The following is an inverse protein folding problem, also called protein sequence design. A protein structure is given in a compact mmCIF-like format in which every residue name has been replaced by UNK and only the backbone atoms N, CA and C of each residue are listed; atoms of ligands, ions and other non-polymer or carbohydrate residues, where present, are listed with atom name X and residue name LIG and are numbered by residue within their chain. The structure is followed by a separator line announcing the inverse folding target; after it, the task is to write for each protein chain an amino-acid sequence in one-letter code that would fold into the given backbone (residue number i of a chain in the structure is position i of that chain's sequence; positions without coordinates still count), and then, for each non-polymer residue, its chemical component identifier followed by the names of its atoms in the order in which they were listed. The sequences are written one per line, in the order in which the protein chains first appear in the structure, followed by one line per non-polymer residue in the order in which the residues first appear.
data_IF_209579860555
#
_entry.id   IF_209579860555
#
_cell.length_a   1.000
_cell.length_b   1.000
_cell.length_c   1.000
_cell.angle_alpha   90.00
_cell.angle_beta   90.00
_cell.angle_gamma   90.00
#
_symmetry.space_group_name_H-M   'P 1'
#
loop_
_entity.id
_entity.type
_entity.pdbx_description
1 polymer ?
#
# COMPACT_ATOMS: atom_id res chain seq x y z
N UNK A 1 -19.96 -7.15 -39.75
CA UNK A 1 -18.41 -6.15 -39.39
C UNK A 1 -18.23 -6.94 -37.97
N UNK A 2 -16.97 -7.74 -37.59
CA UNK A 2 -16.65 -7.85 -36.41
C UNK A 2 -15.78 -7.42 -36.25
N UNK A 3 -15.97 -6.65 -34.96
CA UNK A 3 -15.06 -5.76 -34.00
C UNK A 3 -14.40 -6.46 -33.47
N UNK A 4 -13.12 -6.32 -33.50
CA UNK A 4 -12.30 -7.89 -32.68
C UNK A 4 -12.11 -7.10 -31.61
N UNK A 5 -12.48 -7.66 -30.37
CA UNK A 5 -12.24 -7.73 -29.05
C UNK A 5 -10.93 -7.18 -29.28
N UNK A 6 -10.59 -5.97 -28.32
CA UNK A 6 -9.37 -5.21 -27.91
C UNK A 6 -8.37 -6.18 -27.71
N UNK A 7 -7.24 -7.03 -27.76
CA UNK A 7 -6.43 -7.84 -27.34
C UNK A 7 -5.88 -7.11 -26.07
N UNK A 8 -5.77 -7.42 -24.60
CA UNK A 8 -4.66 -6.67 -24.06
C UNK A 8 -3.66 -6.10 -24.39
N UNK A 9 -3.38 -4.89 -23.83
CA UNK A 9 -1.86 -4.32 -24.63
C UNK A 9 -0.65 -5.12 -23.61
N UNK A 10 0.04 -5.99 -24.12
CA UNK A 10 1.27 -6.56 -23.46
C UNK A 10 1.87 -5.76 -22.58
N UNK A 11 2.31 -5.06 -23.05
CA UNK A 11 2.84 -3.80 -21.91
C UNK A 11 2.06 -3.21 -20.58
N UNK A 12 1.04 -3.22 -20.90
CA UNK A 12 0.13 -2.57 -20.09
C UNK A 12 -0.44 -3.13 -19.31
N UNK A 13 -0.56 -4.72 -19.41
CA UNK A 13 -0.30 -5.92 -18.61
C UNK A 13 0.59 -6.25 -18.01
N UNK A 14 2.05 -6.09 -18.13
CA UNK A 14 2.95 -5.98 -17.30
C UNK A 14 3.35 -5.33 -16.34
N UNK A 15 2.85 -4.00 -16.59
CA UNK A 15 3.07 -3.10 -15.93
C UNK A 15 1.65 -3.29 -14.59
N UNK A 16 0.54 -3.79 -15.05
CA UNK A 16 -0.28 -4.24 -14.31
C UNK A 16 0.33 -5.87 -13.12
N UNK A 17 0.75 -6.58 -13.56
CA UNK A 17 1.33 -7.24 -13.26
C UNK A 17 2.82 -7.19 -12.32
N UNK A 18 3.13 -6.39 -12.16
CA UNK A 18 4.38 -5.93 -11.30
C UNK A 18 3.60 -4.96 -10.39
N UNK A 19 2.44 -4.06 -10.66
CA UNK A 19 2.05 -3.28 -9.63
C UNK A 19 0.90 -3.82 -9.00
N UNK A 20 0.42 -4.96 -9.42
CA UNK A 20 -0.73 -5.68 -8.74
C UNK A 20 -0.95 -6.61 -8.61
N UNK A 21 -0.17 -7.56 -9.61
CA UNK A 21 -0.16 -9.06 -9.53
C UNK A 21 0.72 -9.74 -8.97
N UNK A 22 0.99 -10.98 -10.11
CA UNK A 22 1.87 -12.18 -9.18
C UNK A 22 3.37 -11.73 -9.25
N UNK A 23 4.15 -10.96 -10.11
CA UNK A 23 5.19 -10.40 -10.51
C UNK A 23 5.45 -9.39 -9.76
N UNK A 24 5.70 -8.78 -8.32
CA UNK A 24 6.21 -7.80 -8.30
C UNK A 24 7.98 -7.35 -8.75
N UNK A 25 8.51 -8.44 -8.07
CA UNK A 25 9.78 -8.68 -8.34
C UNK A 25 10.71 -8.33 -9.67
N UNK A 26 9.74 -7.56 -10.74
CA UNK A 26 10.17 -7.78 -12.10
C UNK A 26 11.51 -6.78 -11.69
N UNK A 27 12.36 -7.06 -12.57
CA UNK A 27 13.76 -5.85 -12.68
C UNK A 27 13.36 -4.63 -13.60
N UNK A 28 13.73 -3.34 -12.57
CA UNK A 28 13.31 -2.14 -13.28
C UNK A 28 13.64 -1.94 -14.52
N UNK A 29 14.59 -2.65 -15.06
CA UNK A 29 15.03 -2.53 -16.72
C UNK A 29 14.02 -3.24 -17.46
N UNK A 30 13.19 -4.25 -16.93
CA UNK A 30 12.43 -4.91 -17.79
C UNK A 30 10.74 -4.56 -17.95
N UNK A 31 10.67 -3.29 -16.80
CA UNK A 31 9.58 -2.89 -16.85
C UNK A 31 9.21 -2.12 -17.89
N UNK A 32 8.23 -1.96 -19.21
CA UNK A 32 8.10 -1.28 -19.91
C UNK A 32 8.04 0.82 -19.75
N UNK A 33 8.60 1.37 -20.54
CA UNK A 33 8.53 2.78 -20.55
C UNK A 33 7.13 2.96 -20.54
N UNK A 34 6.51 4.37 -19.98
CA UNK A 34 5.05 4.66 -19.78
C UNK A 34 4.95 5.28 -20.93
N UNK A 35 3.56 5.43 -21.44
CA UNK A 35 3.64 6.09 -23.07
C UNK A 35 2.29 6.94 -22.41
N UNK A 36 1.77 6.29 -21.62
CA UNK A 36 0.52 7.31 -20.94
C UNK A 36 0.28 7.40 -19.22
N UNK A 37 -0.47 8.62 -18.67
CA UNK A 37 -0.24 8.28 -17.53
C UNK A 37 -1.04 7.62 -16.63
N UNK A 38 -1.82 6.70 -17.21
CA UNK A 38 -2.09 5.10 -16.20
C UNK A 38 -1.33 4.07 -16.44
N UNK A 39 -0.21 3.61 -17.41
CA UNK A 39 0.87 3.58 -17.40
C UNK A 39 2.31 3.83 -16.17
N UNK A 40 2.52 4.78 -16.32
CA UNK A 40 3.10 5.80 -15.48
C UNK A 40 2.63 5.76 -13.96
N UNK A 41 1.42 5.66 -13.47
CA UNK A 41 1.06 5.66 -13.10
C UNK A 41 1.33 3.94 -11.85
N UNK A 42 1.30 2.78 -13.00
CA UNK A 42 1.34 1.62 -12.56
C UNK A 42 2.77 1.54 -12.66
N UNK A 43 3.75 1.98 -13.13
CA UNK A 43 5.21 1.90 -13.42
C UNK A 43 5.76 2.34 -12.10
N UNK A 44 5.15 3.69 -11.75
CA UNK A 44 5.19 4.35 -10.43
C UNK A 44 5.16 3.51 -9.19
N UNK A 45 3.70 3.03 -9.01
CA UNK A 45 3.53 1.83 -7.97
C UNK A 45 4.28 0.47 -7.83
N UNK A 46 4.90 -0.02 -9.08
CA UNK A 46 5.87 -1.06 -8.83
C UNK A 46 7.25 -0.40 -8.54
N UNK A 47 7.97 0.45 -9.07
CA UNK A 47 8.93 0.58 -8.51
C UNK A 47 9.14 1.14 -7.06
N UNK A 48 7.92 2.04 -6.93
CA UNK A 48 7.74 1.88 -4.89
C UNK A 48 7.61 0.84 -4.13
N UNK A 49 7.07 0.01 -4.32
CA UNK A 49 6.67 -1.36 -3.94
C UNK A 49 8.03 -2.51 -3.81
N UNK A 50 9.39 -1.57 -4.69
CA UNK A 50 10.00 -2.46 -4.83
C UNK A 50 11.26 -1.51 -4.26
N UNK A 51 10.67 -0.47 -3.18
CA UNK A 51 11.61 0.64 -2.77
C UNK A 51 12.13 1.60 -3.40
N UNK A 52 11.95 1.39 -4.88
CA UNK A 52 12.95 2.35 -6.20
C UNK A 52 12.35 4.10 -5.92
N UNK A 53 12.11 4.55 -4.93
CA UNK A 53 11.71 5.80 -4.10
C UNK A 53 11.90 6.45 -5.55
N UNK A 54 13.39 7.07 -5.79
CA UNK A 54 13.57 8.43 -6.65
C UNK A 54 12.93 8.21 -7.68
N UNK A 55 13.16 6.83 -8.52
CA UNK A 55 12.53 6.27 -9.97
C UNK A 55 11.08 6.22 -9.69
N UNK A 56 10.01 5.71 -8.73
CA UNK A 56 8.84 6.11 -8.77
C UNK A 56 8.53 7.70 -8.73
N UNK A 57 9.56 8.66 -7.82
CA UNK A 57 9.05 9.45 -7.96
C UNK A 57 8.73 10.24 -9.54
N UNK A 58 9.65 10.22 -10.23
CA UNK A 58 10.35 10.54 -11.14
C UNK A 58 9.03 10.53 -12.22
N UNK A 59 8.42 8.49 -12.22
CA UNK A 59 7.23 8.87 -12.73
C UNK A 59 5.99 9.55 -12.47
N UNK A 60 5.73 9.58 -11.21
CA UNK A 60 4.72 10.61 -10.78
C UNK A 60 4.75 12.07 -10.76
N UNK A 61 6.10 12.51 -11.32
CA UNK A 61 6.48 13.95 -11.61
C UNK A 61 5.65 14.41 -12.98
N UNK A 62 6.07 13.02 -13.82
CA UNK A 62 4.89 13.49 -15.44
C UNK A 62 4.04 13.28 -15.06
N UNK A 63 3.19 12.71 -14.32
CA UNK A 63 1.58 13.04 -13.95
C UNK A 63 1.10 14.34 -13.77
N UNK A 64 1.85 15.61 -13.21
CA UNK A 64 1.74 16.52 -13.25
C UNK A 64 1.43 17.86 -13.84
N UNK A 65 1.79 17.42 -15.37
CA UNK A 65 1.82 18.09 -16.71
C UNK A 65 0.19 18.21 -16.54
N UNK A 66 0.21 19.73 -17.43
CA UNK A 66 -1.79 19.81 -17.76
C UNK A 66 -2.53 18.72 -18.65
N UNK A 67 -3.49 18.75 -18.19
CA UNK A 67 -4.67 17.92 -19.25
C UNK A 67 -4.28 16.27 -18.37
N UNK A 68 -4.04 16.07 -17.13
CA UNK A 68 -4.34 14.98 -16.63
C UNK A 68 -6.10 14.70 -16.37
N UNK A 69 -6.23 13.46 -16.80
CA UNK A 69 -7.82 13.24 -15.42
C UNK A 69 -7.88 13.23 -14.00
N UNK A 70 -8.77 14.37 -13.34
CA UNK A 70 -9.04 14.05 -12.28
C UNK A 70 -8.45 13.24 -11.24
N UNK A 71 -8.99 11.36 -11.35
CA UNK A 71 -8.83 10.37 -11.41
C UNK A 71 -7.36 9.80 -11.24
N UNK A 72 -6.82 9.95 -12.19
CA UNK A 72 -5.40 9.66 -12.56
C UNK A 72 -4.15 10.65 -11.46
N UNK A 73 -5.24 11.97 -11.76
CA UNK A 73 -4.21 12.89 -10.44
C UNK A 73 -4.12 12.55 -8.88
N UNK A 74 -5.48 12.15 -8.62
CA UNK A 74 -5.80 11.89 -7.60
C UNK A 74 -4.85 10.61 -6.87
N UNK A 75 -5.27 9.58 -8.03
CA UNK A 75 -4.14 8.15 -7.63
C UNK A 75 -2.45 8.27 -7.48
N UNK A 76 -2.11 9.75 -8.15
CA UNK A 76 -1.07 9.93 -8.30
C UNK A 76 -0.94 10.67 -7.33
N UNK A 77 -0.71 11.22 -6.76
CA UNK A 77 -0.88 11.98 -5.38
C UNK A 77 -0.90 11.05 -3.90
N UNK A 78 -2.11 10.42 -4.30
CA UNK A 78 -2.14 9.09 -3.45
C UNK A 78 -1.46 8.39 -3.55
N UNK A 79 -0.86 7.75 -4.45
CA UNK A 79 0.89 6.90 -4.43
C UNK A 79 1.73 8.26 -3.72
N UNK A 80 1.85 9.06 -4.14
CA UNK A 80 2.84 10.05 -3.43
C UNK A 80 2.82 10.19 -1.86
N UNK A 81 1.29 10.32 -1.42
CA UNK A 81 1.22 10.16 0.31
C UNK A 81 1.91 8.99 1.07
N UNK A 82 1.53 8.20 0.26
CA UNK A 82 1.43 6.50 -0.06
C UNK A 82 3.52 5.85 0.49
N UNK A 83 3.63 6.59 -0.69
CA UNK A 83 5.66 6.65 -0.58
C UNK A 83 6.30 7.18 0.74
N UNK A 84 6.21 8.39 0.95
CA UNK A 84 5.93 9.60 2.02
C UNK A 84 6.11 8.59 3.19
N UNK A 85 4.90 7.83 3.09
CA UNK A 85 3.83 8.01 4.91
C UNK A 85 4.67 6.41 5.14
N UNK A 86 5.40 5.14 3.95
CA UNK A 86 6.35 4.16 4.31
C UNK A 86 7.78 4.52 5.02
N UNK A 87 7.88 5.74 4.53
CA UNK A 87 9.47 6.42 5.27
C UNK A 87 8.86 7.39 6.57
N UNK A 88 7.86 7.12 7.01
CA UNK A 88 7.54 8.14 8.43
C UNK A 88 6.78 9.32 8.30
N UNK A 89 6.93 9.68 7.07
CA UNK A 89 6.68 11.28 6.51
C UNK A 89 5.13 11.41 6.77
N UNK A 90 4.48 11.15 7.76
CA UNK A 90 3.01 11.32 7.39
C UNK A 90 2.31 12.71 7.46
N UNK A 91 2.66 13.29 8.85
CA UNK A 91 2.34 15.29 7.76
C UNK A 91 2.71 15.76 6.58
N UNK A 92 3.91 15.39 5.62
CA UNK A 92 3.32 15.25 4.53
C UNK A 92 2.83 14.80 3.54
N UNK A 93 2.34 13.41 3.89
CA UNK A 93 1.88 12.64 2.78
C UNK A 93 0.35 12.97 3.02
N UNK A 94 -0.20 13.60 4.39
CA UNK A 94 -1.42 13.89 4.41
C UNK A 94 -1.94 15.16 3.30
N UNK A 95 -0.75 15.83 2.93
CA UNK A 95 -0.93 17.07 2.14
C UNK A 95 -1.68 16.70 0.87
N UNK A 96 -0.50 15.36 0.33
CA UNK A 96 -1.19 14.69 -1.02
C UNK A 96 -2.30 13.96 -1.16
N UNK A 97 -2.42 13.46 0.13
CA UNK A 97 -3.48 12.26 0.39
C UNK A 97 -4.96 13.34 0.50
N UNK A 98 -4.81 14.77 1.05
CA UNK A 98 -5.74 15.74 1.07
C UNK A 98 -6.03 16.60 -0.28
N UNK A 99 -5.08 16.52 -1.04
CA UNK A 99 -4.52 17.11 -2.20
C UNK A 99 -5.78 16.02 -3.17
N UNK A 100 -5.45 14.80 -3.47
CA UNK A 100 -6.53 14.11 -3.79
C UNK A 100 -7.44 14.08 -3.62
N UNK A 101 -7.50 14.10 -2.46
CA UNK A 101 -9.52 13.98 -1.88
C UNK A 101 -10.09 15.32 -2.63
N UNK A 102 -9.50 16.71 -2.69
CA UNK A 102 -9.90 17.68 -3.17
C UNK A 102 -10.36 17.52 -4.42
N UNK A 103 -9.81 17.05 -5.10
CA UNK A 103 -10.36 16.73 -6.95
C UNK A 103 -11.27 15.32 -7.34
N UNK A 104 -11.42 14.77 -5.97
CA UNK A 104 -12.13 13.63 -6.50
C UNK A 104 -13.82 14.01 -5.44
N UNK A 105 -13.85 14.23 -4.32
CA UNK A 105 -15.08 14.29 -3.47
C UNK A 105 -15.97 15.50 -4.11
N UNK A 106 -15.52 16.66 -5.01
CA UNK A 106 -16.52 17.25 -4.76
C UNK A 106 -17.32 17.60 -6.41
N UNK A 107 -18.52 17.07 -6.39
CA UNK A 107 -19.37 16.64 -7.67
C UNK A 107 -19.13 15.12 -7.72
N UNK A 108 -20.22 14.11 -7.23
CA UNK A 108 -20.54 13.01 -7.34
C UNK A 108 -21.42 12.57 -8.65
N UNK A 109 -20.79 12.69 -9.65
CA UNK A 109 -21.04 12.49 -11.29
C UNK A 109 -20.84 11.07 -11.65
N UNK A 110 -20.94 10.20 -12.26
CA UNK A 110 -20.87 8.63 -12.35
C UNK A 110 -20.35 9.04 -13.74
N UNK A 111 -19.05 9.38 -13.99
CA UNK A 111 -18.65 9.23 -15.12
C UNK A 111 -18.42 7.82 -15.79
N UNK A 112 -18.26 7.71 -16.99
CA UNK A 112 -18.41 6.65 -18.08
C UNK A 112 -17.49 5.57 -17.41
N UNK A 113 -17.63 3.97 -16.72
CA UNK A 113 -16.69 3.18 -16.58
C UNK A 113 -16.38 2.73 -17.54
N UNK A 114 -15.06 2.88 -17.77
CA UNK A 114 -14.58 1.54 -18.29
C UNK A 114 -14.44 0.53 -17.63
N UNK A 115 -14.19 -0.60 -18.12
CA UNK A 115 -14.45 -2.06 -17.02
C UNK A 115 -13.21 -2.09 -16.48
N UNK A 116 -12.03 -1.81 -16.96
CA UNK A 116 -10.46 -1.83 -16.30
C UNK A 116 -9.78 -0.64 -15.86
N UNK A 117 -10.72 0.70 -15.81
CA UNK A 117 -9.99 1.68 -15.06
C UNK A 117 -9.96 2.00 -14.08
N UNK A 118 -9.60 2.61 -12.72
CA UNK A 118 -9.90 3.24 -11.94
C UNK A 118 -10.96 4.78 -12.27
N UNK A 119 -12.30 4.43 -11.29
CA UNK A 119 -13.04 5.85 -10.57
C UNK A 119 -12.67 6.60 -9.80
N UNK A 120 -13.84 7.67 -9.65
CA UNK A 120 -13.58 8.43 -8.81
C UNK A 120 -14.04 7.97 -7.61
N UNK A 121 -14.23 6.85 -7.62
CA UNK A 121 -15.01 6.34 -5.91
C UNK A 121 -13.48 5.21 -5.16
N UNK A 122 -12.59 4.80 -6.79
CA UNK A 122 -11.44 4.26 -6.31
C UNK A 122 -10.53 5.47 -5.57
N UNK A 123 -10.37 6.62 -6.98
CA UNK A 123 -9.26 7.62 -5.60
C UNK A 123 -9.86 8.08 -4.51
N UNK A 124 -11.00 8.36 -4.20
CA UNK A 124 -11.80 8.86 -3.11
C UNK A 124 -11.16 7.99 -2.18
N UNK A 125 -11.84 7.03 -2.62
CA UNK A 125 -11.15 5.58 -1.16
C UNK A 125 -9.76 5.51 -0.87
N UNK A 126 -8.83 5.66 -1.78
CA UNK A 126 -7.23 5.77 -1.47
C UNK A 126 -6.97 7.02 -0.95
N UNK A 127 -7.49 8.45 -1.19
CA UNK A 127 -7.32 9.08 -0.55
C UNK A 127 -7.63 9.55 0.89
N UNK A 128 -9.10 8.77 0.93
CA UNK A 128 -9.39 9.02 2.75
C UNK A 128 -8.59 8.17 3.16
N UNK A 129 -8.60 7.15 3.08
CA UNK A 129 -7.78 5.82 3.13
C UNK A 129 -6.11 5.99 4.09
N UNK A 130 -5.45 7.09 2.82
CA UNK A 130 -4.61 7.63 2.82
C UNK A 130 -4.51 8.38 4.17
N UNK A 131 -5.26 9.60 4.04
CA UNK A 131 -5.68 10.25 5.55
C UNK A 131 -5.74 9.75 6.76
N UNK A 132 -6.56 8.71 6.25
CA UNK A 132 -6.41 7.86 8.19
C UNK A 132 -6.00 7.37 8.45
N UNK A 133 -4.37 7.15 7.46
CA UNK A 133 -3.04 6.21 7.96
C UNK A 133 -2.01 7.00 8.36
N UNK A 134 -2.40 8.52 7.80
CA UNK A 134 -1.79 9.82 7.90
C UNK A 134 -2.11 10.30 9.81
N UNK A 135 -3.19 10.00 9.49
CA UNK A 135 -3.98 10.65 11.13
C UNK A 135 -3.24 9.96 12.02
N UNK A 136 -3.52 8.47 11.81
CA UNK A 136 -2.72 7.15 12.62
C UNK A 136 -1.82 7.51 13.00
N UNK A 137 -0.53 7.81 12.28
CA UNK A 137 0.85 7.88 11.96
C UNK A 137 1.33 9.45 12.72
N UNK A 138 0.31 10.21 12.99
CA UNK A 138 0.97 11.58 13.59
C UNK A 138 0.28 11.85 15.19
N UNK A 139 -0.68 10.24 15.49
CA UNK A 139 -1.27 9.92 16.70
C UNK A 139 -2.79 10.55 17.00
N UNK A 140 -3.56 10.99 15.65
CA UNK A 140 -4.89 11.13 15.83
C UNK A 140 -5.49 10.04 15.69
N UNK A 141 -5.94 9.45 16.38
CA UNK A 141 -6.70 7.84 16.26
C UNK A 141 -8.17 8.04 16.05
N UNK A 142 -8.70 8.61 16.53
CA UNK A 142 -10.43 9.16 16.26
C UNK A 142 -10.62 9.78 15.06
N UNK A 143 -9.66 10.69 14.82
CA UNK A 143 -9.66 11.34 13.28
C UNK A 143 -9.61 10.09 12.00
N UNK A 144 -8.90 9.10 12.29
CA UNK A 144 -8.37 7.67 11.95
C UNK A 144 -9.68 7.00 11.65
N UNK A 145 -10.25 6.66 12.57
CA UNK A 145 -11.34 6.40 12.77
C UNK A 145 -12.75 6.64 11.97
N UNK A 146 -13.03 7.70 12.33
CA UNK A 146 -13.79 8.59 11.18
C UNK A 146 -13.61 8.49 10.26
N UNK A 147 -12.25 8.54 9.39
CA UNK A 147 -12.32 8.70 8.06
C UNK A 147 -12.17 6.92 7.24
N UNK A 148 -12.01 6.06 8.21
CA UNK A 148 -12.41 4.79 7.97
C UNK A 148 -13.94 4.50 7.60
N UNK A 149 -14.42 5.14 8.71
CA UNK A 149 -16.31 5.15 8.51
C UNK A 149 -16.36 5.93 7.44
N UNK A 150 -16.06 7.18 6.82
CA UNK A 150 -16.41 7.30 5.65
C UNK A 150 -15.63 6.56 4.34
N UNK A 151 -14.45 5.98 4.65
CA UNK A 151 -13.94 5.30 3.23
C UNK A 151 -14.90 3.80 3.34
N UNK A 152 -15.65 3.18 4.26
CA UNK A 152 -16.69 2.17 4.39
C UNK A 152 -18.03 2.70 3.73
N UNK A 153 -18.44 4.05 4.03
CA UNK A 153 -19.90 4.47 3.45
C UNK A 153 -19.63 4.26 2.06
N UNK A 154 -18.35 4.94 1.37
CA UNK A 154 -18.44 5.09 -0.25
C UNK A 154 -18.14 4.08 -0.97
N UNK A 155 -17.47 3.07 -0.26
CA UNK A 155 -17.66 1.24 -0.63
C UNK A 155 -18.88 0.87 -0.34
N UNK A 156 -19.67 0.99 0.38
CA UNK A 156 -20.98 0.50 0.73
C UNK A 156 -20.55 -1.28 0.95
N UNK A 157 -21.31 -2.19 -0.18
CA UNK A 157 -21.61 -3.83 0.45
C UNK A 157 -20.09 -3.91 -0.20
N UNK A 158 -18.82 -3.14 -1.02
CA UNK A 158 -17.86 -3.52 -1.78
C UNK A 158 -17.22 -3.89 -0.18
N UNK A 159 -17.37 -2.74 0.74
CA UNK A 159 -16.27 -3.16 2.37
C UNK A 159 -16.23 -4.28 2.94
N UNK A 160 -17.17 -4.84 3.07
CA UNK A 160 -17.86 -6.47 3.55
C UNK A 160 -17.26 -7.57 2.34
N UNK A 161 -17.86 -7.33 1.14
CA UNK A 161 -18.04 -8.81 -0.11
C UNK A 161 -17.52 -7.52 -1.17
N UNK A 162 -16.52 -7.05 -1.41
CA UNK A 162 -15.53 -6.58 -2.59
C UNK A 162 -15.64 -7.33 -3.83
N UNK A 163 -15.70 -6.73 -4.97
CA UNK A 163 -15.85 -7.37 -6.78
C UNK A 163 -14.43 -6.84 -6.77
N UNK A 164 -13.58 -7.78 -7.69
CA UNK A 164 -12.58 -7.59 -8.28
C UNK A 164 -11.95 -6.67 -8.33
N UNK A 165 -13.00 -5.51 -8.58
CA UNK A 165 -12.31 -4.26 -9.07
C UNK A 165 -12.02 -3.45 -7.76
N UNK A 166 -12.72 -3.75 -6.65
CA UNK A 166 -13.00 -2.96 -5.40
C UNK A 166 -12.07 -3.96 -4.04
N UNK A 167 -11.65 -4.71 -4.36
CA UNK A 167 -10.71 -5.87 -3.59
C UNK A 167 -9.40 -4.98 -2.58
N UNK A 168 -9.05 -4.36 -3.89
CA UNK A 168 -7.43 -3.77 -3.06
C UNK A 168 -7.81 -2.33 -2.19
N UNK A 169 -9.37 -2.07 -2.41
CA UNK A 169 -9.65 -1.01 -0.99
C UNK A 169 -10.07 -1.42 0.08
N UNK A 170 -10.64 -2.31 -0.43
CA UNK A 170 -11.60 -2.88 1.04
C UNK A 170 -10.10 -3.67 1.50
N UNK A 171 -9.22 -4.27 1.23
CA UNK A 171 -7.95 -4.60 1.82
C UNK A 171 -7.55 -3.48 2.55
N UNK A 172 -7.34 -2.76 2.05
CA UNK A 172 -6.60 -1.55 2.53
C UNK A 172 -7.24 -0.70 3.71
N UNK A 173 -8.66 -0.72 3.32
CA UNK A 173 -9.46 -0.13 4.80
C UNK A 173 -9.29 -0.76 5.96
N UNK A 174 -9.23 -2.63 5.51
CA UNK A 174 -8.78 -3.38 6.90
C UNK A 174 -7.62 -3.21 6.69
N UNK A 175 -6.36 -2.88 6.47
CA UNK A 175 -4.87 -3.16 7.10
C UNK A 175 -4.97 -1.37 8.18
N UNK A 176 -5.72 -0.36 7.74
CA UNK A 176 -5.44 0.80 8.62
C UNK A 176 -6.09 0.55 9.48
N UNK A 177 -7.78 -0.34 9.75
CA UNK A 177 -8.41 -0.53 10.72
C UNK A 177 -7.99 -1.08 11.67
N UNK A 178 -7.14 -2.12 11.50
CA UNK A 178 -6.53 -3.05 12.30
C UNK A 178 -4.96 -2.16 12.72
N UNK A 179 -4.11 -1.56 11.93
CA UNK A 179 -3.21 -0.66 12.28
C UNK A 179 -3.85 0.51 13.04
N UNK A 180 -4.81 1.08 13.33
CA UNK A 180 -5.66 1.96 14.32
C UNK A 180 -5.87 1.37 15.71
N UNK A 181 -6.44 0.22 15.37
CA UNK A 181 -6.79 -1.05 16.71
C UNK A 181 -5.82 -0.89 17.34
N UNK A 182 -4.67 -1.49 16.63
CA UNK A 182 -3.45 -1.76 17.83
C UNK A 182 -3.06 -0.32 18.29
N UNK A 183 -2.63 0.79 17.50
CA UNK A 183 -1.97 2.29 17.79
C UNK A 183 -3.35 2.60 19.33
N UNK A 184 -4.54 2.38 18.67
CA UNK A 184 -5.52 3.06 20.74
C UNK A 184 -5.60 1.04 21.43
N UNK A 185 -4.49 0.52 21.69
CA UNK A 185 -4.59 -0.30 22.31
C UNK A 185 -5.42 -1.60 22.85
N UNK A 186 -6.43 -1.46 21.15
CA UNK A 186 -8.20 -2.18 21.16
C UNK A 186 -7.12 -3.83 20.28
N UNK A 187 -5.86 -4.36 20.94
CA UNK A 187 -5.05 -5.56 20.20
C UNK A 187 -6.13 -6.25 20.13
N UNK A 188 -7.49 -6.99 20.28
CA UNK A 188 -8.54 -7.78 20.26
C UNK A 188 -9.43 -7.59 19.19
N UNK A 189 -9.02 -6.24 18.98
CA UNK A 189 -10.33 -5.58 17.67
C UNK A 189 -9.48 -5.91 16.19
N UNK A 190 -7.83 -6.00 16.61
CA UNK A 190 -6.80 -5.50 15.24
C UNK A 190 -6.98 -7.08 14.74
N UNK A 191 -6.70 -8.09 14.89
CA UNK A 191 -6.44 -9.48 14.65
C UNK A 191 -7.58 -9.93 13.27
N UNK A 192 -8.91 -9.62 13.93
CA UNK A 192 -10.19 -9.81 13.09
C UNK A 192 -9.98 -9.07 12.06
N UNK A 193 -9.42 -7.85 11.67
CA UNK A 193 -9.51 -7.04 10.45
C UNK A 193 -8.15 -7.25 10.10
N UNK A 194 -7.17 -7.74 10.55
CA UNK A 194 -5.79 -8.22 10.14
C UNK A 194 -6.07 -9.45 9.29
N UNK A 195 -6.92 -10.35 9.62
CA UNK A 195 -7.32 -11.55 8.83
C UNK A 195 -8.31 -11.55 8.28
N UNK A 196 -8.97 -10.50 7.85
CA UNK A 196 -9.75 -10.33 6.84
C UNK A 196 -8.91 -9.89 5.93
N UNK A 197 -7.91 -8.83 6.45
CA UNK A 197 -7.13 -8.49 5.21
C UNK A 197 -6.91 -9.42 4.17
N UNK A 198 -6.04 -10.46 4.86
CA UNK A 198 -5.46 -11.59 4.39
C UNK A 198 -6.60 -12.44 3.25
N UNK A 199 -7.92 -12.87 4.46
CA UNK A 199 -8.63 -13.59 3.49
C UNK A 199 -9.26 -12.65 2.28
N UNK A 200 -9.20 -11.42 2.05
CA UNK A 200 -9.66 -10.78 1.47
C UNK A 200 -8.57 -10.91 -0.31
N UNK A 201 -7.49 -10.49 0.65
CA UNK A 201 -6.11 -10.34 -0.49
C UNK A 201 -5.76 -11.92 -1.16
N UNK A 202 -5.81 -12.80 -0.67
CA UNK A 202 -6.14 -14.39 -0.74
C UNK A 202 -6.58 -14.27 -2.31
N UNK A 203 -7.86 -14.12 -2.25
CA UNK A 203 -8.69 -13.90 -3.52
C UNK A 203 -8.47 -13.32 -4.57
N UNK A 204 -7.09 -12.61 -4.25
CA UNK A 204 -6.49 -11.32 -5.72
C UNK A 204 -4.89 -12.12 -5.92
N UNK A 205 -4.91 -11.74 -7.18
CA UNK A 205 -3.55 -12.02 -7.50
C UNK A 205 -2.28 -11.53 -6.98
N UNK A 206 -2.04 -10.24 -6.53
CA UNK A 206 -1.41 -9.43 -5.35
C UNK A 206 -0.27 -9.84 -4.55
N UNK A 207 0.52 -10.82 -5.13
CA UNK A 207 1.54 -10.88 -4.20
C UNK A 207 2.38 -9.77 -2.88
N UNK A 208 1.98 -8.19 -3.24
CA UNK A 208 2.70 -7.34 -2.37
C UNK A 208 1.40 -7.77 -1.47
N UNK A 209 0.26 -7.40 -2.16
CA UNK A 209 -1.25 -7.35 -1.32
C UNK A 209 -1.33 -8.43 -0.04
N UNK A 210 -0.80 -9.80 -0.36
CA UNK A 210 -0.96 -11.01 0.64
C UNK A 210 0.53 -11.10 1.42
N UNK A 211 1.82 -10.59 1.07
CA UNK A 211 2.40 -10.23 1.72
C UNK A 211 2.69 -8.89 2.56
N UNK A 212 2.02 -8.08 3.21
CA UNK A 212 1.34 -6.88 3.57
C UNK A 212 0.65 -7.05 4.11
N UNK A 213 -0.61 -8.45 4.15
CA UNK A 213 -1.30 -8.90 4.97
C UNK A 213 -1.41 -10.03 5.64
N UNK A 214 -0.26 -10.45 5.50
CA UNK A 214 0.49 -11.77 6.91
C UNK A 214 1.41 -10.96 7.34
N UNK A 215 2.16 -9.34 6.82
CA UNK A 215 2.91 -9.07 8.19
C UNK A 215 2.12 -8.27 9.36
N UNK A 216 1.12 -7.98 8.38
CA UNK A 216 -0.28 -7.20 9.40
C UNK A 216 -0.43 -8.25 10.27
N UNK A 217 -1.14 -9.40 10.30
CA UNK A 217 -1.70 -10.72 10.74
C UNK A 217 -0.30 -11.12 12.01
N UNK A 218 0.84 -11.19 11.58
CA UNK A 218 2.23 -11.21 12.48
C UNK A 218 2.35 -10.26 13.64
N UNK A 219 1.78 -8.95 13.30
CA UNK A 219 2.05 -7.97 14.09
C UNK A 219 0.57 -8.12 15.12
N UNK A 220 -0.40 -8.69 14.23
CA UNK A 220 -1.85 -8.58 15.31
C UNK A 220 -2.12 -9.53 16.32
N UNK A 221 -0.92 -10.51 16.13
CA UNK A 221 -0.69 -12.13 16.72
C UNK A 221 0.20 -11.55 17.58
N UNK A 222 1.57 -10.76 17.47
CA UNK A 222 2.10 -10.47 18.46
C UNK A 222 1.53 -9.52 19.75
N UNK A 223 0.98 -8.44 19.40
CA UNK A 223 0.35 -7.92 20.23
C UNK A 223 -1.01 -8.29 21.18
N UNK A 224 -1.17 -9.27 20.98
CA UNK A 224 -2.32 -10.12 21.52
C UNK A 224 -1.40 -11.41 22.08
N UNK A 225 -0.44 -11.15 22.32
CA UNK A 225 0.81 -12.26 23.43
C UNK A 225 0.50 -13.53 22.73
N UNK A 226 0.98 -13.35 21.35
CA UNK A 226 1.14 -15.20 20.73
C UNK A 226 2.51 -14.72 20.11
N UNK A 227 4.08 -14.51 21.15
CA UNK A 227 4.90 -14.24 20.56
C UNK A 227 5.76 -15.07 19.24
N UNK A 228 5.38 -15.95 19.83
CA UNK A 228 5.93 -18.08 18.76
C UNK A 228 5.49 -17.92 17.49
N UNK A 229 3.78 -17.28 17.56
CA UNK A 229 3.43 -17.87 16.26
C UNK A 229 3.61 -16.36 15.25
N UNK A 230 3.57 -15.00 16.11
CA UNK A 230 4.04 -13.74 15.23
C UNK A 230 5.43 -14.23 14.51
N UNK A 231 6.48 -14.83 15.10
CA UNK A 231 7.78 -15.01 15.13
C UNK A 231 7.42 -15.99 13.77
N UNK A 232 7.24 -17.35 13.96
CA UNK A 232 6.55 -17.77 12.90
C UNK A 232 6.26 -17.53 12.02
N UNK A 233 5.57 -16.26 11.69
CA UNK A 233 4.43 -15.88 10.68
C UNK A 233 5.48 -14.50 10.00
N UNK A 234 6.56 -13.88 11.00
CA UNK A 234 7.61 -12.83 10.57
C UNK A 234 8.59 -13.80 9.25
N UNK A 235 8.59 -14.82 10.06
CA UNK A 235 9.53 -15.41 9.14
C UNK A 235 9.29 -15.73 7.56
N UNK A 236 8.13 -16.69 7.45
CA UNK A 236 7.51 -16.23 6.15
C UNK A 236 7.16 -15.05 5.69
N UNK A 237 6.89 -14.01 6.10
CA UNK A 237 7.01 -12.78 5.71
C UNK A 237 8.39 -12.16 4.77
N UNK A 238 9.47 -12.30 5.93
CA UNK A 238 10.89 -12.87 5.49
C UNK A 238 11.22 -12.89 4.29
N UNK A 239 10.79 -14.42 4.18
CA UNK A 239 10.53 -15.05 3.02
C UNK A 239 10.05 -14.34 2.06
N UNK A 240 9.01 -14.09 1.60
CA UNK A 240 8.49 -13.97 0.46
C UNK A 240 8.76 -12.49 0.15
N UNK A 241 9.43 -11.51 1.39
CA UNK A 241 9.52 -10.23 0.52
C UNK A 241 11.12 -10.28 -0.19
N UNK A 242 12.24 -11.40 0.32
CA UNK A 242 13.33 -11.45 -0.72
C UNK A 242 12.78 -12.23 -1.46
N UNK A 243 12.34 -12.90 -1.51
CA UNK A 243 11.57 -13.93 -2.98
C UNK A 243 11.10 -13.31 -3.95
N UNK A 244 10.71 -12.06 -3.75
CA UNK A 244 9.79 -11.14 -4.43
C UNK A 244 10.14 -9.94 -4.86
N UNK A 245 11.67 -9.54 -4.14
CA UNK A 245 12.09 -8.50 -3.97
C UNK A 245 11.05 -6.86 -3.85
N UNK A 246 10.61 -7.00 -2.69
CA UNK A 246 9.61 -6.22 -1.61
C UNK A 246 10.78 -5.81 -0.69
N UNK A 247 11.34 -4.96 -0.90
CA UNK A 247 12.33 -3.95 -0.03
C UNK A 247 11.57 -3.53 1.43
N UNK A 248 10.70 -2.87 0.82
CA UNK A 248 10.29 -1.95 1.94
C UNK A 248 9.62 -2.82 3.16
N UNK A 249 8.83 -3.70 2.82
CA UNK A 249 8.32 -4.58 3.47
C UNK A 249 8.97 -5.85 4.28
N UNK A 250 10.22 -5.83 3.40
CA UNK A 250 11.52 -6.46 3.88
C UNK A 250 11.95 -5.89 5.68
N UNK A 251 12.10 -4.74 5.27
CA UNK A 251 12.01 -3.65 5.96
C UNK A 251 11.38 -3.61 7.75
N UNK A 252 10.49 -3.49 7.05
CA UNK A 252 9.23 -3.71 8.21
C UNK A 252 9.18 -4.48 8.62
N UNK A 253 9.26 -6.17 8.33
CA UNK A 253 8.87 -7.03 8.45
C UNK A 253 10.47 -7.34 9.68
N UNK A 254 11.30 -6.94 9.09
CA UNK A 254 12.78 -7.46 10.04
C UNK A 254 12.49 -6.53 11.35
N UNK A 255 11.74 -5.27 11.06
CA UNK A 255 11.29 -4.09 12.36
C UNK A 255 10.56 -5.22 13.47
N UNK A 256 9.51 -5.85 12.92
CA UNK A 256 8.92 -6.43 13.25
C UNK A 256 9.33 -7.58 14.07
N UNK A 257 10.30 -8.06 14.07
CA UNK A 257 11.26 -9.78 14.15
C UNK A 257 11.93 -8.60 15.42
N UNK A 258 12.53 -7.77 15.09
CA UNK A 258 13.26 -6.67 16.02
C UNK A 258 12.37 -6.85 17.38
N UNK A 259 10.98 -6.28 17.27
CA UNK A 259 10.58 -6.23 18.66
C UNK A 259 10.04 -7.80 19.11
N UNK A 260 9.93 -8.95 18.16
CA UNK A 260 9.16 -10.33 18.47
C UNK A 260 10.15 -11.20 19.08
N UNK A 261 11.22 -10.81 18.77
CA UNK A 261 12.42 -11.79 19.04
C UNK A 261 12.83 -12.21 20.36
N UNK A 262 12.52 -13.61 20.84
CA UNK A 262 12.69 -14.19 21.61
C UNK A 262 14.20 -13.98 22.36
N UNK A 263 15.00 -14.01 21.87
CA UNK A 263 16.47 -13.92 22.13
C UNK A 263 17.00 -12.98 21.24
N UNK A 264 18.27 -12.74 22.44
CA UNK A 264 19.37 -11.33 21.73
C UNK A 264 19.96 -11.81 20.71
N UNK A 265 20.35 -12.59 19.87
CA UNK A 265 21.20 -13.13 18.94
C UNK A 265 20.25 -12.87 17.65
N UNK A 266 18.81 -13.29 17.77
CA UNK A 266 17.65 -13.56 16.64
C UNK A 266 17.52 -11.43 16.91
N UNK A 267 17.27 -11.14 17.84
CA UNK A 267 17.13 -9.43 17.83
C UNK A 267 18.11 -8.56 17.13
N UNK A 268 19.10 -9.01 17.33
CA UNK A 268 20.38 -8.33 16.59
C UNK A 268 20.25 -8.58 15.30
N UNK A 269 20.27 -9.84 15.04
CA UNK A 269 20.06 -10.42 13.62
C UNK A 269 18.89 -9.30 12.72
N UNK A 270 17.66 -9.48 13.34
CA UNK A 270 16.81 -8.38 12.80
C UNK A 270 17.29 -7.21 12.40
N UNK A 271 17.95 -6.82 13.97
CA UNK A 271 18.17 -5.29 13.36
C UNK A 271 19.18 -4.93 12.61
N UNK A 272 19.96 -5.53 11.91
CA UNK A 272 20.81 -5.75 11.04
C UNK A 272 20.31 -5.20 10.18
N UNK A 273 19.42 -6.80 9.94
CA UNK A 273 18.48 -6.45 9.01
C UNK A 273 17.44 -5.31 8.05
N UNK A 274 17.01 -4.79 9.32
CA UNK A 274 16.59 -3.77 8.97
C UNK A 274 17.69 -2.47 8.43
N UNK A 275 18.70 -2.17 9.36
CA UNK A 275 19.70 -1.39 8.82
C UNK A 275 20.04 -1.84 7.63
N UNK A 276 20.38 -2.84 7.35
CA UNK A 276 20.55 -2.75 5.76
C UNK A 276 19.43 -2.50 4.35
N UNK A 277 18.35 -3.20 5.03
CA UNK A 277 17.11 -2.64 4.17
C UNK A 277 17.28 -0.81 4.00
N UNK A 278 17.37 -0.40 5.22
CA UNK A 278 17.44 1.08 5.40
C UNK A 278 18.32 1.32 3.99
N UNK A 279 19.47 1.16 4.56
CA UNK A 279 20.41 1.56 3.50
C UNK A 279 20.35 1.89 2.48
N UNK A 280 20.14 0.05 2.36
CA UNK A 280 19.41 -0.33 0.55
C UNK A 280 18.05 0.86 -0.16
N UNK A 281 17.02 0.75 1.10
CA UNK A 281 16.40 1.89 0.57
C UNK A 281 16.57 3.66 0.02
N UNK A 282 18.03 3.94 1.40
CA UNK A 282 18.02 5.23 1.06
C UNK A 282 18.99 5.79 -0.63
N UNK A 283 19.80 4.48 -1.02
CA UNK A 283 20.54 4.53 -2.41
C UNK A 283 19.22 4.40 -3.22
N UNK A 284 18.34 4.14 -3.03
CA UNK A 284 17.94 4.37 -3.81
C UNK A 284 16.10 5.06 -3.86
N UNK A 285 16.85 6.24 -3.51
CA UNK A 285 16.03 7.90 -2.81
C UNK A 285 14.99 7.65 -1.93
N UNK A 286 14.77 6.74 -1.02
CA UNK A 286 14.18 6.65 -0.54
C UNK A 286 14.94 7.76 1.10
N UNK A 287 14.48 8.11 2.29
CA UNK A 287 14.73 8.93 2.81
C UNK A 287 13.68 8.95 3.88
N UNK A 288 13.85 8.32 5.59
CA UNK A 288 13.46 8.31 6.90
C UNK A 288 13.22 9.20 7.67
N UNK A 289 11.80 9.48 7.96
CA UNK A 289 12.37 10.93 8.60
C UNK A 289 12.91 10.34 9.82
N UNK A 290 13.66 11.35 10.33
CA UNK A 290 14.63 11.39 11.45
C UNK A 290 13.80 11.20 12.74
N UNK A 291 14.14 10.20 13.96
CA UNK A 291 13.52 9.91 15.31
C UNK A 291 13.82 11.68 15.60
N UNK A 292 12.79 11.82 16.10
CA UNK A 292 12.26 13.20 16.55
C UNK A 292 13.54 13.21 17.96
N UNK A 293 14.71 13.66 18.60
CA UNK A 293 15.55 13.55 19.46
C UNK A 293 14.45 14.62 20.73
#
# INVERSE_FOLDING_TARGET
MFVPVPRPDPRGALLAEAAFGARPGMAATELPAARDAREAWLRAVALGGQGRYAAARAQLRELTGHRVDPVLAALAAATRGSLLRQLGWHAVAARHDGAAAALVLPGRTHAHIQEDAPDRIDAACDALTGLAADALGTGRTDLAADLLVRVRALLGADAEAPGPRRLRLAIRLRWVSAETALAAGRSAEALPHAEAALALAEQGQSVRHQVKSRLLVAAATAANGSGARASELAETVAADCREHGLLPLRWACAMLRSGVAAGDIDRTAAQREAAECAAAIERLGGRFRPAAG
#
